data_IF_630723951136
#
_entry.id   IF_630723951136
#
_cell.length_a   1.000
_cell.length_b   1.000
_cell.length_c   1.000
_cell.angle_alpha   90.00
_cell.angle_beta   90.00
_cell.angle_gamma   90.00
#
_symmetry.space_group_name_H-M   'P 1'
#
loop_
_entity.id
_entity.type
_entity.pdbx_description
1 polymer ?
#
# COMPACT_ATOMS: atom_id res chain seq x y z
N UNK A 1 0.93 -8.31 -11.43
CA UNK A 1 1.55 -7.25 -10.24
C UNK A 1 3.03 -7.40 -11.18
N UNK A 2 3.31 -8.16 -12.12
CA UNK A 2 4.84 -8.87 -12.30
C UNK A 2 5.55 -8.26 -13.75
N UNK A 3 4.56 -7.26 -14.13
CA UNK A 3 5.44 -6.13 -14.97
C UNK A 3 6.42 -4.81 -14.05
N UNK A 4 5.49 -4.45 -12.99
CA UNK A 4 6.08 -3.32 -11.91
C UNK A 4 7.16 -4.10 -11.63
N UNK A 5 6.87 -5.53 -10.94
CA UNK A 5 8.46 -5.85 -10.26
C UNK A 5 9.69 -6.53 -10.89
N UNK A 6 9.38 -6.74 -12.22
CA UNK A 6 10.61 -6.95 -12.93
C UNK A 6 10.77 -5.70 -13.46
N UNK A 7 10.65 -4.70 -13.61
CA UNK A 7 11.18 -3.25 -13.81
C UNK A 7 12.02 -2.74 -12.48
N UNK A 8 11.42 -3.21 -11.21
CA UNK A 8 12.03 -2.70 -10.12
C UNK A 8 13.16 -3.52 -10.11
N UNK A 9 13.15 -4.83 -9.98
CA UNK A 9 14.81 -5.67 -10.04
C UNK A 9 15.36 -5.62 -11.05
N UNK A 10 15.29 -5.40 -12.29
CA UNK A 10 16.20 -4.45 -13.09
C UNK A 10 17.00 -3.19 -12.75
N UNK A 11 16.52 -2.69 -11.78
CA UNK A 11 17.06 -1.47 -10.97
C UNK A 11 18.02 -1.72 -9.66
N UNK A 12 17.47 -2.96 -9.34
CA UNK A 12 17.96 -3.80 -8.14
C UNK A 12 17.35 -2.93 -7.11
N UNK A 13 16.37 -2.61 -6.79
CA UNK A 13 15.32 -1.87 -6.30
C UNK A 13 14.33 -3.39 -5.61
N UNK A 14 14.60 -3.26 -3.94
CA UNK A 14 13.46 -4.33 -3.38
C UNK A 14 12.30 -4.12 -3.29
N UNK A 15 11.69 -5.33 -3.64
CA UNK A 15 9.93 -5.63 -3.57
C UNK A 15 9.11 -6.17 -2.52
N UNK A 16 10.01 -6.35 -1.57
CA UNK A 16 9.76 -7.01 -0.35
C UNK A 16 10.04 -6.21 0.95
N UNK A 17 9.43 -6.45 2.24
CA UNK A 17 10.30 -6.74 3.16
C UNK A 17 9.96 -7.05 4.30
N UNK A 18 11.03 -7.52 5.00
CA UNK A 18 10.69 -8.82 6.18
C UNK A 18 9.99 -7.77 7.47
N UNK A 19 9.91 -6.44 7.27
CA UNK A 19 9.07 -5.34 8.44
C UNK A 19 7.60 -6.33 8.92
N UNK A 20 7.40 -6.37 10.11
CA UNK A 20 6.18 -7.05 10.57
C UNK A 20 4.77 -5.90 10.47
N UNK A 21 4.01 -6.61 10.07
CA UNK A 21 2.53 -5.61 10.00
C UNK A 21 2.11 -4.91 11.06
N UNK A 22 2.37 -5.40 12.07
CA UNK A 22 2.09 -4.36 13.25
C UNK A 22 3.25 -3.07 13.05
N UNK A 23 4.34 -3.22 12.66
CA UNK A 23 4.88 -1.83 13.20
C UNK A 23 5.22 -0.74 11.68
N UNK A 24 4.69 -2.03 10.35
CA UNK A 24 4.40 -0.80 9.26
C UNK A 24 2.73 -0.37 9.66
N UNK A 25 1.96 -0.74 10.13
CA UNK A 25 0.28 -0.07 9.82
C UNK A 25 -0.08 0.97 10.96
N UNK A 26 0.54 1.31 12.07
CA UNK A 26 1.09 2.39 12.92
C UNK A 26 1.66 3.69 11.61
N UNK A 27 2.33 3.36 10.92
CA UNK A 27 3.02 4.63 10.26
C UNK A 27 2.28 4.94 9.40
N UNK A 28 1.37 4.09 8.30
CA UNK A 28 0.98 4.36 7.48
C UNK A 28 -0.56 5.00 7.84
N UNK A 29 -0.92 5.07 8.96
CA UNK A 29 -2.51 5.57 9.46
C UNK A 29 -2.17 6.67 10.38
N UNK A 30 -0.63 7.20 10.41
CA UNK A 30 -0.49 8.61 10.99
C UNK A 30 0.22 9.42 9.27
N UNK A 31 -0.18 9.08 8.55
CA UNK A 31 0.17 9.83 7.68
C UNK A 31 -0.87 11.27 7.26
N UNK A 32 -0.16 12.17 7.19
CA UNK A 32 -0.78 13.75 7.01
C UNK A 32 -2.14 14.21 5.99
N UNK A 33 -2.49 12.85 5.43
CA UNK A 33 -3.75 13.54 4.56
C UNK A 33 -5.51 12.95 5.23
N UNK A 34 -5.60 13.39 6.42
CA UNK A 34 -6.74 13.62 7.48
C UNK A 34 -7.40 14.60 7.27
N UNK A 35 -7.82 14.72 6.04
CA UNK A 35 -8.91 15.80 5.62
C UNK A 35 -10.35 14.92 6.31
N UNK A 36 -10.67 14.72 7.43
CA UNK A 36 -12.09 14.24 8.05
C UNK A 36 -11.93 12.78 7.96
N UNK A 37 -11.13 11.95 8.61
CA UNK A 37 -10.94 10.71 9.09
C UNK A 37 -11.26 9.76 8.11
N UNK A 38 -10.68 9.88 6.95
CA UNK A 38 -10.60 9.20 5.93
C UNK A 38 -8.68 9.29 5.05
N UNK A 39 -8.40 8.06 4.88
CA UNK A 39 -7.03 8.27 3.87
C UNK A 39 -7.36 8.06 2.59
N UNK A 40 -6.13 8.76 1.97
CA UNK A 40 -6.53 8.54 0.20
C UNK A 40 -5.37 7.71 -0.15
N UNK A 41 -5.18 7.06 -0.89
CA UNK A 41 -4.29 5.92 -1.54
C UNK A 41 -4.04 6.19 -2.93
N UNK A 42 -3.62 6.28 -3.57
CA UNK A 42 -3.03 6.11 -4.77
C UNK A 42 -2.79 4.86 -5.35
N UNK A 43 -4.00 4.35 -5.89
CA UNK A 43 -4.18 3.06 -6.20
C UNK A 43 -3.81 2.68 -7.88
N UNK A 44 -3.50 1.59 -8.40
CA UNK A 44 -3.32 1.79 -10.18
C UNK A 44 -4.41 0.36 -10.35
N UNK A 45 -5.22 0.84 -11.47
CA UNK A 45 -6.02 -0.18 -12.29
C UNK A 45 -5.04 -0.23 -13.35
N UNK A 46 -3.94 -0.09 -13.78
CA UNK A 46 -2.81 -0.71 -14.50
C UNK A 46 -1.78 0.82 -14.86
N UNK A 47 -0.88 0.35 -15.39
CA UNK A 47 0.48 1.00 -15.38
C UNK A 47 -0.21 2.37 -16.58
N UNK A 48 0.03 3.25 -15.86
CA UNK A 48 -0.37 4.97 -16.49
C UNK A 48 -1.74 4.69 -16.20
N UNK A 49 -2.61 4.72 -15.29
CA UNK A 49 -3.81 4.77 -14.84
C UNK A 49 -3.61 4.40 -13.27
N UNK A 50 -3.74 5.90 -12.67
CA UNK A 50 -3.70 5.81 -11.07
C UNK A 50 -5.25 6.36 -10.47
N UNK A 51 -6.06 6.16 -9.36
CA UNK A 51 -7.03 6.74 -8.88
C UNK A 51 -6.54 7.20 -7.42
N UNK A 52 -7.35 8.02 -6.87
CA UNK A 52 -7.51 8.34 -5.23
C UNK A 52 -8.54 7.13 -4.98
N UNK A 53 -8.40 6.26 -3.73
CA UNK A 53 -9.42 5.49 -2.73
C UNK A 53 -9.13 5.91 -1.65
N UNK A 54 -9.97 6.69 -1.21
CA UNK A 54 -10.25 6.96 0.13
C UNK A 54 -11.04 5.60 1.10
N UNK A 55 -10.28 5.15 2.14
CA UNK A 55 -10.20 4.33 2.89
C UNK A 55 -10.58 4.69 4.06
N UNK A 56 -11.27 4.29 5.52
CA UNK A 56 -11.33 4.44 6.71
C UNK A 56 -9.98 3.52 7.26
N UNK A 57 -9.27 4.02 8.31
CA UNK A 57 -8.52 2.90 8.66
C UNK A 57 -8.62 1.82 9.03
N UNK A 58 -9.95 1.51 9.73
CA UNK A 58 -10.31 0.05 9.62
C UNK A 58 -10.24 -0.74 8.42
N UNK A 59 -10.52 -0.37 7.73
CA UNK A 59 -10.76 -0.80 5.66
C UNK A 59 -9.53 -1.13 5.32
N UNK A 60 -8.07 -0.37 5.87
CA UNK A 60 -7.44 -0.48 5.52
C UNK A 60 -6.37 -1.44 6.36
N UNK A 61 -6.65 -1.68 7.57
CA UNK A 61 -5.95 -2.99 8.48
C UNK A 61 -6.32 -4.12 7.82
N UNK A 62 -7.85 -4.11 7.62
CA UNK A 62 -8.16 -5.34 6.77
C UNK A 62 -7.51 -5.88 5.36
N UNK A 63 -7.55 -4.80 4.45
CA UNK A 63 -7.18 -5.15 3.44
C UNK A 63 -5.23 -5.05 3.47
N UNK A 64 -5.12 -4.47 4.66
CA UNK A 64 -3.42 -5.17 4.25
C UNK A 64 -3.41 -6.36 5.20
N UNK A 65 -4.26 -6.63 6.37
CA UNK A 65 -4.27 -8.24 6.46
C UNK A 65 -4.56 -9.46 5.89
N UNK A 66 -5.63 -9.24 4.78
CA UNK A 66 -5.75 -10.06 3.74
C UNK A 66 -4.57 -10.47 2.95
N UNK A 67 -3.78 -8.78 1.96
CA UNK A 67 -2.82 -8.90 1.34
C UNK A 67 -1.68 -9.46 1.89
N UNK A 68 -0.95 -9.25 3.09
CA UNK A 68 0.21 -9.14 3.60
C UNK A 68 0.48 -10.93 4.62
N UNK A 69 -0.62 -11.55 4.20
CA UNK A 69 -1.01 -13.43 4.44
C UNK A 69 -0.29 -13.98 2.78
N UNK A 70 -0.78 -13.13 2.09
CA UNK A 70 -0.15 -13.83 0.87
C UNK A 70 0.88 -12.83 0.03
N UNK A 71 1.47 -12.29 1.07
CA UNK A 71 3.19 -11.56 0.60
C UNK A 71 3.76 -12.33 0.40
#
# INVERSE_FOLDING_TARGET
>A
ADRIIKVLESYKLPVSTDLPLEDILPVIASDKKNMGSRLYFVLLRGIGDAFLKPMKRTELAELLQEVWQHA
#
